data_IF_591341312898
#
_entry.id   IF_591341312898
#
_cell.length_a   1.000
_cell.length_b   1.000
_cell.length_c   1.000
_cell.angle_alpha   90.00
_cell.angle_beta   90.00
_cell.angle_gamma   90.00
#
_symmetry.space_group_name_H-M   'P 1'
#
loop_
_entity.id
_entity.type
_entity.pdbx_description
1 polymer ?
#
# COMPACT_ATOMS: atom_id res chain seq x y z
N UNK A 1 27.75 3.51 -13.85
CA UNK A 1 27.17 3.00 -12.98
C UNK A 1 25.88 1.88 -13.43
N UNK A 2 25.65 0.26 -13.51
CA UNK A 2 24.95 -0.23 -13.79
C UNK A 2 24.54 -1.28 -13.11
N UNK A 3 22.87 -1.73 -12.86
CA UNK A 3 22.13 -2.54 -12.03
C UNK A 3 20.84 -2.92 -13.32
N UNK A 4 21.76 -4.32 -13.15
CA UNK A 4 20.17 -5.63 -13.89
C UNK A 4 20.35 -4.92 -15.53
N UNK A 5 21.62 -4.61 -15.67
CA UNK A 5 21.49 -3.86 -17.27
C UNK A 5 21.28 -2.40 -17.71
N UNK A 6 20.54 -1.79 -17.19
CA UNK A 6 20.47 -0.51 -16.47
C UNK A 6 20.60 0.48 -16.10
N UNK A 7 21.63 1.49 -16.74
CA UNK A 7 22.52 2.81 -16.34
C UNK A 7 21.56 3.34 -15.10
N UNK A 8 22.08 3.43 -13.70
CA UNK A 8 21.76 4.27 -12.67
C UNK A 8 22.29 5.52 -12.04
N UNK A 9 23.27 5.68 -12.55
CA UNK A 9 24.23 6.84 -12.59
C UNK A 9 25.45 6.84 -13.21
N UNK A 10 26.18 8.24 -12.92
CA UNK A 10 27.46 8.33 -13.88
C UNK A 10 28.30 8.47 -11.95
N UNK A 11 29.69 8.90 -12.36
CA UNK A 11 30.42 9.20 -11.58
C UNK A 11 31.26 9.86 -12.11
N UNK A 12 31.33 11.50 -12.34
CA UNK A 12 32.67 12.29 -12.78
C UNK A 12 33.41 12.83 -12.04
N UNK A 13 34.96 11.71 -11.93
CA UNK A 13 35.91 12.98 -11.63
C UNK A 13 36.48 14.14 -12.17
N UNK A 14 37.21 15.17 -11.03
CA UNK A 14 37.53 16.24 -11.85
C UNK A 14 39.47 15.77 -11.85
N UNK A 15 40.43 16.45 -11.83
CA UNK A 15 41.58 16.48 -11.35
C UNK A 15 41.85 15.67 -10.57
N UNK A 16 43.16 14.79 -10.49
CA UNK A 16 43.68 14.79 -8.82
C UNK A 16 44.15 15.98 -8.47
N UNK A 17 44.17 15.94 -7.00
CA UNK A 17 45.47 17.13 -6.54
C UNK A 17 46.64 17.13 -6.88
N UNK A 18 47.86 17.76 -7.45
CA UNK A 18 49.07 18.10 -7.65
C UNK A 18 48.62 17.26 -9.11
N UNK A 19 47.66 17.18 -10.21
CA UNK A 19 48.40 16.71 -11.35
C UNK A 19 48.51 15.58 -11.70
N UNK A 20 48.76 14.33 -10.89
CA UNK A 20 48.89 12.89 -11.29
C UNK A 20 47.41 12.50 -11.54
N UNK A 21 47.63 11.65 -12.79
CA UNK A 21 46.64 10.72 -12.95
C UNK A 21 46.12 9.44 -12.47
N UNK A 22 44.89 8.96 -13.29
CA UNK A 22 44.15 7.61 -12.00
C UNK A 22 44.77 7.03 -12.20
N UNK A 23 45.01 5.78 -11.45
CA UNK A 23 45.98 4.97 -11.73
C UNK A 23 44.55 3.77 -11.70
N UNK A 24 44.55 2.60 -12.70
CA UNK A 24 43.80 1.41 -13.08
C UNK A 24 43.20 0.88 -11.46
N UNK A 25 44.20 0.89 -10.45
CA UNK A 25 43.43 0.54 -8.79
C UNK A 25 42.31 1.55 -8.68
N UNK A 26 42.56 2.91 -8.95
CA UNK A 26 42.09 4.01 -8.20
C UNK A 26 40.20 4.09 -9.10
N UNK A 27 40.55 3.66 -10.54
CA UNK A 27 39.81 3.57 -10.94
C UNK A 27 38.38 2.27 -10.67
N UNK A 28 39.11 1.42 -10.55
CA UNK A 28 38.75 -0.05 -9.97
C UNK A 28 37.60 0.30 -8.48
N UNK A 29 38.49 0.47 -7.58
CA UNK A 29 37.88 1.30 -6.53
C UNK A 29 36.99 1.90 -6.36
N UNK A 30 36.31 3.11 -7.53
CA UNK A 30 35.85 4.46 -7.43
C UNK A 30 34.69 3.42 -7.73
N UNK A 31 34.69 2.32 -8.94
CA UNK A 31 33.85 1.94 -9.83
C UNK A 31 33.16 1.31 -8.50
N UNK A 32 33.86 0.07 -7.82
CA UNK A 32 33.31 -0.86 -6.96
C UNK A 32 32.83 0.21 -5.60
N UNK A 33 33.02 1.25 -5.33
CA UNK A 33 32.37 1.97 -4.30
C UNK A 33 31.17 2.79 -5.04
N UNK A 34 31.12 3.20 -6.23
CA UNK A 34 29.82 3.73 -6.79
C UNK A 34 28.43 2.71 -7.06
N UNK A 35 29.22 1.31 -7.42
CA UNK A 35 28.39 0.64 -7.10
C UNK A 35 27.41 -0.01 -6.07
N UNK A 36 28.46 -0.01 -4.86
CA UNK A 36 27.86 -0.05 -3.28
C UNK A 36 26.96 1.40 -3.09
N UNK A 37 27.44 2.07 -3.69
CA UNK A 37 26.61 3.40 -3.44
C UNK A 37 25.17 3.09 -3.90
N UNK A 38 25.02 2.68 -5.64
CA UNK A 38 23.67 2.56 -6.14
C UNK A 38 22.81 1.76 -5.26
N UNK A 39 23.45 0.50 -5.16
CA UNK A 39 22.59 -0.57 -4.19
C UNK A 39 22.13 0.06 -3.21
N UNK A 40 23.17 0.68 -2.35
CA UNK A 40 22.30 0.90 -1.14
C UNK A 40 21.17 2.06 -1.22
N UNK A 41 20.97 3.32 -2.20
CA UNK A 41 20.20 3.66 -2.88
C UNK A 41 19.20 3.21 -3.25
N UNK A 42 19.13 2.41 -4.02
CA UNK A 42 17.79 1.44 -4.27
C UNK A 42 17.77 1.08 -3.51
N UNK A 43 17.55 0.00 -2.57
CA UNK A 43 17.61 -0.79 -1.30
C UNK A 43 16.51 0.27 -0.51
N UNK A 44 17.39 1.45 -0.27
CA UNK A 44 16.83 2.71 0.62
C UNK A 44 15.08 3.40 -0.06
N UNK A 45 15.27 3.02 -0.98
CA UNK A 45 14.12 3.42 -2.14
C UNK A 45 12.91 2.23 -2.44
N UNK A 46 13.37 0.67 -2.56
CA UNK A 46 12.40 -0.20 -2.23
C UNK A 46 11.61 -0.42 -0.89
N UNK A 47 13.08 -0.27 0.08
CA UNK A 47 12.33 -0.15 1.29
C UNK A 47 11.26 0.94 1.76
N UNK A 48 11.02 2.15 1.24
CA UNK A 48 10.04 3.19 1.43
C UNK A 48 9.11 2.84 1.12
N UNK A 49 9.67 1.99 -0.12
CA UNK A 49 7.74 1.90 -1.32
C UNK A 49 7.25 0.71 -0.41
N UNK A 50 8.32 -0.11 0.00
CA UNK A 50 7.35 -1.41 1.13
C UNK A 50 6.81 -0.55 2.33
N UNK A 51 7.28 0.14 2.94
CA UNK A 51 6.69 1.03 4.03
C UNK A 51 5.08 1.40 3.51
N UNK A 52 5.46 2.73 2.57
CA UNK A 52 4.23 2.88 2.20
C UNK A 52 3.07 2.20 1.69
N UNK A 53 3.74 1.03 1.09
CA UNK A 53 2.34 0.14 0.46
C UNK A 53 1.98 -0.60 1.96
N UNK A 54 3.02 -0.91 2.72
CA UNK A 54 2.22 -1.55 3.96
C UNK A 54 1.58 -0.62 4.76
N UNK A 55 1.72 0.57 4.93
CA UNK A 55 1.12 1.83 5.61
C UNK A 55 -0.54 1.79 4.84
N UNK A 56 -0.54 1.51 3.53
CA UNK A 56 -1.40 1.67 2.72
C UNK A 56 -2.38 0.22 2.90
N UNK A 57 -1.87 -0.97 2.75
CA UNK A 57 -2.57 -1.75 3.50
C UNK A 57 -3.29 -2.17 4.39
N UNK A 58 -2.79 -0.90 5.67
CA UNK A 58 -3.05 -0.69 7.16
C UNK A 58 -4.19 -0.23 7.25
N UNK A 59 -4.37 0.51 6.68
CA UNK A 59 -5.46 1.90 6.63
C UNK A 59 -6.55 1.13 6.34
N UNK A 60 -6.36 0.18 4.78
CA UNK A 60 -7.35 -0.36 4.17
C UNK A 60 -7.86 -1.38 5.27
N UNK A 61 -7.40 -2.14 5.98
CA UNK A 61 -8.09 -3.00 6.92
C UNK A 61 -8.84 -2.31 8.22
N UNK A 62 -8.18 -1.48 8.49
CA UNK A 62 -8.73 -0.51 9.40
C UNK A 62 -10.70 0.58 9.03
N UNK A 63 -9.91 0.46 7.57
CA UNK A 63 -11.20 1.42 6.72
C UNK A 63 -12.38 0.03 6.68
N UNK A 64 -12.08 -1.03 6.46
CA UNK A 64 -12.83 -2.50 6.41
C UNK A 64 -13.66 -3.03 7.74
N UNK A 65 -12.70 -2.95 8.52
CA UNK A 65 -13.01 -2.85 9.57
C UNK A 65 -13.91 -1.86 10.60
N UNK A 66 -14.04 -0.57 10.26
CA UNK A 66 -15.19 0.47 10.52
C UNK A 66 -15.94 0.38 9.69
N UNK A 67 -16.23 0.08 8.27
CA UNK A 67 -17.78 -0.12 7.61
C UNK A 67 -17.66 -1.52 8.10
N UNK A 68 -17.59 -2.54 8.64
CA UNK A 68 -18.14 -4.34 8.81
C UNK A 68 -18.81 -3.51 9.70
N UNK A 69 -18.46 -2.31 10.82
CA UNK A 69 -19.11 -2.06 11.76
C UNK A 69 -19.92 -1.36 12.06
N UNK A 70 -20.32 -0.98 10.41
CA UNK A 70 -21.63 -0.05 10.64
C UNK A 70 -22.57 -1.20 10.25
N UNK A 71 -22.30 -2.53 9.39
CA UNK A 71 -23.79 -2.93 8.70
C UNK A 71 -24.23 -3.79 10.30
N UNK A 72 -25.77 -4.03 10.29
CA UNK A 72 -26.41 -4.53 11.38
C UNK A 72 -25.42 -6.08 11.87
N UNK A 73 -25.28 -6.55 13.01
CA UNK A 73 -24.87 -7.68 13.48
C UNK A 73 -25.92 -8.64 13.71
N UNK A 74 -27.36 -8.21 13.61
CA UNK A 74 -28.56 -8.86 13.99
C UNK A 74 -29.39 -8.18 13.48
N UNK A 75 -30.34 -9.15 12.35
CA UNK A 75 -31.65 -8.02 11.88
C UNK A 75 -32.62 -9.04 13.06
N UNK A 76 -33.75 -7.76 12.96
CA UNK A 76 -34.87 -7.70 13.47
C UNK A 76 -35.91 -9.02 13.30
N UNK A 77 -36.15 -9.71 14.45
CA UNK A 77 -37.16 -11.04 14.07
C UNK A 77 -38.63 -9.98 13.85
N UNK A 78 -39.06 -9.98 12.53
CA UNK A 78 -40.37 -9.10 11.93
C UNK A 78 -41.33 -10.51 11.90
N UNK A 79 -42.65 -10.19 12.75
CA UNK A 79 -43.48 -11.64 12.45
C UNK A 79 -43.97 -11.77 11.24
N UNK A 80 -43.80 -13.18 10.80
CA UNK A 80 -44.71 -13.54 9.24
C UNK A 80 -43.12 -13.10 8.21
N UNK A 81 -42.20 -13.08 8.77
CA UNK A 81 -41.00 -12.53 7.53
C UNK A 81 -39.92 -13.19 8.30
N UNK A 82 -39.01 -13.85 7.29
CA UNK A 82 -37.74 -14.86 7.46
C UNK A 82 -37.03 -13.21 6.66
N UNK A 83 -35.45 -12.73 7.67
CA UNK A 83 -34.95 -11.80 6.69
C UNK A 83 -33.32 -12.18 6.68
N UNK A 84 -32.76 -12.76 5.46
CA UNK A 84 -31.07 -12.55 5.60
C UNK A 84 -30.77 -11.52 4.69
N UNK A 85 -29.65 -11.30 5.11
CA UNK A 85 -28.87 -10.12 4.17
C UNK A 85 -27.39 -11.17 4.80
N UNK A 86 -26.38 -10.17 3.21
CA UNK A 86 -25.25 -10.81 2.87
C UNK A 86 -24.60 -9.62 2.60
N UNK A 87 -23.45 -9.21 2.87
CA UNK A 87 -22.93 -8.12 2.36
C UNK A 87 -21.09 -8.59 2.00
N UNK A 88 -21.20 -9.19 0.35
CA UNK A 88 -19.71 -9.89 0.19
C UNK A 88 -18.91 -8.42 -0.89
N UNK A 89 -18.40 -7.95 -0.22
CA UNK A 89 -17.36 -7.04 -0.86
C UNK A 89 -15.91 -7.71 -1.78
N UNK A 90 -16.51 -7.45 -2.93
CA UNK A 90 -14.84 -7.78 -4.22
C UNK A 90 -13.31 -6.88 -4.04
N UNK A 91 -13.07 -6.31 -3.05
CA UNK A 91 -12.42 -5.82 -2.48
C UNK A 91 -11.72 -5.68 -0.99
N UNK A 92 -11.12 -4.85 -0.39
CA UNK A 92 -10.92 -4.85 0.93
C UNK A 92 -11.84 -3.72 1.48
N UNK A 93 -12.38 -2.86 0.97
CA UNK A 93 -13.41 -1.70 1.25
C UNK A 93 -14.45 -1.89 -0.11
N UNK A 94 -15.66 -1.84 0.45
CA UNK A 94 -16.96 -2.23 -0.66
C UNK A 94 -17.67 -0.90 -0.53
N UNK A 95 -18.48 -0.62 -1.55
CA UNK A 95 -19.68 0.43 -1.07
C UNK A 95 -20.77 0.22 -1.09
N UNK A 96 -21.49 -1.29 -1.30
CA UNK A 96 -22.46 -1.76 -0.42
C UNK A 96 -22.46 -1.33 0.94
N UNK A 97 -23.85 -0.98 1.60
CA UNK A 97 -24.54 -0.77 2.46
C UNK A 97 -26.10 -1.24 2.78
N UNK A 98 -26.65 -2.18 3.77
CA UNK A 98 -27.86 -2.55 3.80
C UNK A 98 -28.22 -2.52 5.62
N UNK A 99 -29.14 -2.02 5.72
CA UNK A 99 -29.59 -2.20 6.85
C UNK A 99 -31.52 -2.71 7.22
N UNK A 100 -31.64 -2.34 8.46
CA UNK A 100 -33.12 -2.82 8.54
C UNK A 100 -33.52 -1.89 9.79
N UNK A 101 -33.98 -1.26 9.82
CA UNK A 101 -34.48 -0.28 10.85
C UNK A 101 -36.11 0.02 11.15
N UNK A 102 -36.10 -0.31 12.36
CA UNK A 102 -37.77 -0.39 12.99
C UNK A 102 -38.06 1.17 13.00
N UNK A 103 -39.20 1.74 12.75
CA UNK A 103 -39.76 2.94 12.81
C UNK A 103 -40.72 3.28 13.78
N UNK A 104 -41.45 1.72 13.67
CA UNK A 104 -43.30 1.96 14.70
C UNK A 104 -43.24 0.23 14.73
N UNK A 105 -44.47 -0.23 16.14
CA UNK A 105 -44.56 -1.15 16.44
C UNK A 105 -44.67 -2.41 15.16
N UNK A 106 -44.81 -2.04 13.94
CA UNK A 106 -45.02 -2.80 12.88
C UNK A 106 -44.44 -2.81 11.68
N UNK A 107 -43.83 -1.51 11.59
CA UNK A 107 -43.41 -0.57 10.80
C UNK A 107 -41.87 -0.69 10.36
N UNK A 108 -41.26 -0.97 9.89
CA UNK A 108 -39.76 -1.46 9.28
C UNK A 108 -39.39 -0.52 7.55
N UNK A 109 -37.92 0.28 7.34
CA UNK A 109 -37.40 0.80 6.48
C UNK A 109 -36.66 -0.39 6.28
N UNK A 110 -36.45 -1.29 5.22
CA UNK A 110 -35.08 -1.80 4.36
C UNK A 110 -34.25 -0.82 3.86
N UNK A 111 -33.31 -0.68 4.15
CA UNK A 111 -32.34 0.48 3.21
C UNK A 111 -31.56 -1.14 2.41
N UNK A 112 -31.00 -0.56 1.22
CA UNK A 112 -30.23 -0.84 0.47
C UNK A 112 -29.13 0.60 -0.56
N UNK A 113 -27.95 0.48 -0.52
CA UNK A 113 -27.20 1.08 -0.81
C UNK A 113 -25.71 0.82 -1.54
N UNK A 114 -25.49 1.79 -2.27
CA UNK A 114 -23.96 1.84 -3.05
C UNK A 114 -23.21 3.13 -3.65
#
# INVERSE_FOLDING_TARGET
MQLQNQVKGAVLLGEKMRGADYTKGDLEFLYSLANLAIISIENARLFREAIEKQKMEDELALAREIQQGLLPTTLPRIAGFEIAAINITSKQVGGDYYDVLPIHFDEYILAIGD
#
